data_IF_383280011284
#
_entry.id   IF_383280011284
#
_cell.length_a   1.000
_cell.length_b   1.000
_cell.length_c   1.000
_cell.angle_alpha   90.00
_cell.angle_beta   90.00
_cell.angle_gamma   90.00
#
_symmetry.space_group_name_H-M   'P 1'
#
loop_
_entity.id
_entity.type
_entity.pdbx_description
1 polymer ?
#
# COMPACT_ATOMS: atom_id res chain seq x y z
N UNK A 1 -0.19 -29.76 -21.61
CA UNK A 1 -0.07 -28.20 -21.66
C UNK A 1 -1.40 -27.89 -20.93
N UNK A 2 -2.33 -28.52 -21.09
CA UNK A 2 -4.16 -27.54 -20.75
C UNK A 2 -3.90 -28.19 -18.97
N UNK A 3 -3.52 -29.13 -18.41
CA UNK A 3 -3.39 -29.72 -17.35
C UNK A 3 -2.27 -29.33 -16.22
N UNK A 4 -1.34 -28.65 -16.75
CA UNK A 4 -0.05 -27.66 -16.29
C UNK A 4 -0.31 -26.58 -16.31
N UNK A 5 -1.05 -26.08 -17.25
CA UNK A 5 -2.08 -24.17 -17.17
C UNK A 5 -3.13 -24.61 -15.99
N UNK A 6 -3.69 -25.31 -15.72
CA UNK A 6 -5.19 -25.54 -15.23
C UNK A 6 -4.54 -25.59 -13.40
N UNK A 7 -2.88 -26.41 -13.09
CA UNK A 7 -2.61 -26.14 -11.89
C UNK A 7 -1.97 -24.82 -11.42
N UNK A 8 -1.29 -24.48 -12.65
CA UNK A 8 -0.88 -23.13 -12.60
C UNK A 8 -1.85 -22.03 -11.73
N UNK A 9 -2.83 -22.03 -12.47
CA UNK A 9 -4.16 -21.37 -12.09
C UNK A 9 -4.90 -21.64 -10.50
N UNK A 10 -4.81 -22.45 -10.83
CA UNK A 10 -5.28 -23.17 -9.08
C UNK A 10 -4.08 -22.48 -7.90
N UNK A 11 -2.48 -23.01 -8.34
CA UNK A 11 -2.08 -22.04 -7.25
C UNK A 11 -1.74 -20.39 -7.18
N UNK A 12 -2.31 -19.86 -8.39
CA UNK A 12 -1.98 -18.51 -8.22
C UNK A 12 -3.59 -18.35 -7.34
N UNK A 13 -4.89 -18.99 -7.39
CA UNK A 13 -5.90 -18.86 -7.06
C UNK A 13 -5.77 -18.93 -5.36
N UNK A 14 -4.94 -19.92 -5.08
CA UNK A 14 -4.82 -20.20 -3.66
C UNK A 14 -3.80 -18.85 -2.90
N UNK A 15 -2.97 -19.05 -4.03
CA UNK A 15 -2.27 -17.86 -3.43
C UNK A 15 -2.81 -16.50 -2.65
N UNK A 16 -3.82 -16.01 -3.78
CA UNK A 16 -4.67 -14.66 -3.49
C UNK A 16 -5.48 -14.61 -2.01
N UNK A 17 -6.18 -15.93 -2.57
CA UNK A 17 -6.87 -16.38 -1.18
C UNK A 17 -6.28 -16.39 0.26
N UNK A 18 -5.07 -17.02 0.24
CA UNK A 18 -4.13 -17.30 1.45
C UNK A 18 -3.91 -15.64 2.02
N UNK A 19 -3.38 -14.65 0.85
CA UNK A 19 -3.09 -13.60 1.43
C UNK A 19 -4.36 -12.70 1.79
N UNK A 20 -5.49 -13.33 1.70
CA UNK A 20 -6.54 -12.39 1.49
C UNK A 20 -6.64 -12.75 3.19
N UNK A 21 -7.16 -14.20 3.62
CA UNK A 21 -7.30 -15.22 4.62
C UNK A 21 -6.42 -14.56 5.56
N UNK A 22 -4.62 -14.16 5.93
CA UNK A 22 -3.69 -13.59 6.17
C UNK A 22 -3.95 -12.39 6.58
N UNK A 23 -4.73 -11.19 6.29
CA UNK A 23 -5.25 -9.79 6.32
C UNK A 23 -6.43 -10.36 7.05
N UNK A 24 -7.48 -10.99 7.02
CA UNK A 24 -8.68 -10.91 7.24
C UNK A 24 -8.18 -11.52 9.27
N UNK A 25 -7.23 -12.38 9.18
CA UNK A 25 -7.66 -13.03 10.56
C UNK A 25 -6.72 -12.24 11.80
N UNK A 26 -5.52 -11.69 10.97
CA UNK A 26 -4.83 -10.31 12.13
C UNK A 26 -5.92 -9.49 12.72
N UNK A 27 -5.89 -9.25 14.11
CA UNK A 27 -6.56 -8.58 14.87
C UNK A 27 -5.68 -8.11 15.94
N UNK A 28 -5.07 -7.09 15.94
CA UNK A 28 -4.57 -7.06 17.26
C UNK A 28 -5.71 -5.75 18.24
N UNK A 29 -5.44 -6.35 19.75
CA UNK A 29 -6.11 -4.79 20.43
C UNK A 29 -5.16 -4.31 21.41
N UNK A 30 -4.98 -3.43 21.25
CA UNK A 30 -3.57 -2.17 21.83
C UNK A 30 -4.39 -1.89 23.14
N UNK A 31 -3.24 -2.26 24.23
CA UNK A 31 -4.37 -1.75 25.39
C UNK A 31 -3.64 -0.69 26.20
N UNK A 32 -2.31 -0.36 25.69
CA UNK A 32 -1.48 1.18 26.58
C UNK A 32 -2.06 1.93 26.11
N UNK A 33 -2.48 2.76 27.46
CA UNK A 33 -3.25 3.69 27.10
C UNK A 33 -2.51 5.15 26.76
N UNK A 34 -0.95 4.63 26.44
CA UNK A 34 -0.16 5.75 25.84
C UNK A 34 0.41 5.70 24.22
N UNK A 35 0.12 4.34 23.93
CA UNK A 35 0.20 4.14 22.25
C UNK A 35 0.40 4.66 21.42
N UNK A 36 -1.26 5.87 21.70
CA UNK A 36 -1.67 6.59 20.55
C UNK A 36 -1.56 8.25 21.17
N UNK A 37 -0.58 8.26 22.02
CA UNK A 37 -0.37 9.72 22.21
C UNK A 37 0.00 11.37 21.59
N UNK A 38 0.22 10.99 20.72
CA UNK A 38 1.28 11.67 20.05
C UNK A 38 -0.01 11.47 18.11
N UNK A 39 -0.86 10.63 18.12
CA UNK A 39 -1.98 10.40 16.85
C UNK A 39 -3.10 11.52 17.28
N UNK A 40 -3.19 12.21 15.85
CA UNK A 40 -4.32 13.11 15.97
C UNK A 40 -5.47 12.45 16.01
N UNK A 41 -6.41 13.22 17.37
CA UNK A 41 -8.03 12.59 17.63
C UNK A 41 -9.09 12.21 16.23
N UNK A 42 -8.88 12.45 14.95
CA UNK A 42 -9.68 11.82 14.28
C UNK A 42 -9.12 10.82 13.79
N UNK A 43 -7.53 10.35 14.03
CA UNK A 43 -6.76 9.04 13.47
C UNK A 43 -7.35 8.17 14.65
N UNK A 44 -7.17 8.42 16.17
CA UNK A 44 -7.52 7.97 17.22
C UNK A 44 -9.13 7.17 16.91
N UNK A 45 -9.76 8.15 16.35
CA UNK A 45 -11.21 7.48 16.38
C UNK A 45 -11.29 6.19 15.17
N UNK A 46 -10.89 6.02 14.67
CA UNK A 46 -10.39 5.47 13.37
C UNK A 46 -10.41 4.28 14.43
N UNK A 47 -9.15 3.58 14.98
CA UNK A 47 -9.22 2.86 15.87
C UNK A 47 -9.69 2.36 16.92
N UNK A 48 -10.43 3.44 17.59
CA UNK A 48 -11.34 3.47 19.06
C UNK A 48 -11.95 2.27 19.13
N UNK A 49 -11.97 1.22 19.75
CA UNK A 49 -13.25 0.42 19.89
C UNK A 49 -15.07 0.97 20.60
N UNK A 50 -14.51 2.12 21.05
CA UNK A 50 -15.21 3.01 21.61
C UNK A 50 -15.13 4.52 20.94
N UNK A 51 -16.40 4.54 20.25
CA UNK A 51 -16.18 5.97 19.05
C UNK A 51 -15.99 7.17 19.72
N UNK A 52 -16.82 7.28 20.93
CA UNK A 52 -17.06 8.18 21.58
C UNK A 52 -15.56 8.51 22.72
N UNK A 53 -14.92 7.48 22.82
CA UNK A 53 -14.11 7.86 23.85
C UNK A 53 -12.83 7.52 23.22
N UNK A 54 -11.98 8.04 21.98
CA UNK A 54 -11.23 7.81 21.12
C UNK A 54 -9.52 7.85 21.90
N UNK A 55 -9.86 9.00 22.88
CA UNK A 55 -8.05 8.66 23.81
C UNK A 55 -8.29 7.69 24.79
N UNK A 56 -9.31 7.06 25.23
CA UNK A 56 -9.05 5.96 26.06
C UNK A 56 -8.91 4.81 25.75
N UNK A 57 -8.97 4.16 24.72
CA UNK A 57 -8.57 2.92 24.13
C UNK A 57 -9.81 2.48 24.72
N UNK A 58 -9.75 0.63 24.27
CA UNK A 58 -8.56 0.17 23.29
C UNK A 58 -8.64 0.13 22.04
N UNK A 59 -7.86 0.18 21.52
CA UNK A 59 -7.58 0.64 20.33
C UNK A 59 -7.31 -0.83 18.82
N UNK A 60 -8.88 -0.79 18.45
CA UNK A 60 -8.47 -2.28 17.39
C UNK A 60 -7.66 -1.58 16.15
N UNK A 61 -7.27 -2.70 15.72
CA UNK A 61 -6.11 -2.56 15.09
C UNK A 61 -6.49 -3.74 13.42
N UNK A 62 -5.76 -3.63 11.98
CA UNK A 62 -6.14 -5.21 11.52
C UNK A 62 -4.53 -4.27 10.45
N UNK A 63 -4.50 -5.14 9.38
CA UNK A 63 -3.26 -5.21 8.11
C UNK A 63 -3.95 -4.21 6.92
N UNK A 64 -5.53 -3.80 6.88
CA UNK A 64 -5.76 -3.13 5.76
C UNK A 64 -4.36 -2.42 5.09
N UNK A 65 -4.54 -2.18 3.74
CA UNK A 65 -3.57 -0.79 3.57
C UNK A 65 -3.92 0.21 4.32
N UNK A 66 -5.28 0.79 4.71
CA UNK A 66 -5.18 2.20 5.10
C UNK A 66 -4.79 1.94 7.04
N UNK A 67 -4.85 0.95 7.46
CA UNK A 67 -4.72 0.80 8.81
C UNK A 67 -3.22 1.07 9.06
N UNK A 68 -2.45 0.07 7.96
CA UNK A 68 -0.83 -0.38 8.13
C UNK A 68 -0.55 0.96 7.86
N UNK A 69 -0.93 2.05 6.88
CA UNK A 69 0.23 3.24 6.40
C UNK A 69 -0.35 4.47 7.23
N UNK A 70 -1.53 4.14 8.10
CA UNK A 70 -1.82 5.17 9.17
C UNK A 70 -1.10 5.13 10.07
N UNK A 71 -0.87 3.85 10.73
CA UNK A 71 -0.11 3.61 12.14
C UNK A 71 1.43 3.46 11.63
N UNK A 72 1.97 3.01 10.39
CA UNK A 72 3.31 3.44 9.90
C UNK A 72 3.23 5.38 10.17
N UNK A 73 2.53 6.06 9.76
CA UNK A 73 3.35 7.52 9.38
C UNK A 73 2.74 8.30 10.74
N UNK A 74 1.60 8.05 11.66
CA UNK A 74 1.41 8.82 12.45
C UNK A 74 1.34 8.40 13.97
N UNK A 75 1.84 7.42 14.51
CA UNK A 75 1.99 6.69 15.56
C UNK A 75 2.89 6.46 16.21
N UNK A 76 3.38 7.47 16.96
CA UNK A 76 4.48 7.46 18.03
C UNK A 76 5.45 5.74 18.71
N UNK A 77 4.34 5.15 18.62
CA UNK A 77 4.84 4.13 19.62
C UNK A 77 5.41 3.03 18.86
N UNK A 78 6.86 3.10 18.93
CA UNK A 78 8.02 2.52 17.84
C UNK A 78 8.08 0.92 18.05
N UNK A 79 7.29 0.40 19.20
CA UNK A 79 6.73 -1.42 19.01
C UNK A 79 5.64 -1.75 18.55
N UNK A 80 4.98 -0.58 18.32
CA UNK A 80 3.57 -0.99 17.53
C UNK A 80 4.05 -0.91 16.24
N UNK A 81 4.70 0.42 15.63
CA UNK A 81 5.21 0.19 14.20
C UNK A 81 5.79 -0.90 13.66
N UNK A 82 6.44 -1.41 14.78
CA UNK A 82 7.70 -2.50 14.04
C UNK A 82 6.50 -3.65 13.95
N UNK A 83 5.67 -3.89 15.12
CA UNK A 83 4.21 -5.14 15.15
C UNK A 83 4.22 -5.26 13.75
N UNK A 84 3.41 -4.17 13.66
CA UNK A 84 2.51 -3.74 12.10
C UNK A 84 3.53 -4.02 11.18
N UNK A 85 4.73 -3.20 11.18
CA UNK A 85 5.37 -3.61 9.89
C UNK A 85 5.15 -5.38 9.46
N UNK A 86 6.33 -6.32 10.96
CA UNK A 86 6.14 -7.15 10.32
C UNK A 86 5.04 -8.19 10.08
N UNK A 87 3.98 -7.57 10.86
CA UNK A 87 3.32 -8.27 10.46
C UNK A 87 2.33 -8.38 9.08
N UNK A 88 2.51 -6.97 8.75
CA UNK A 88 2.10 -6.68 7.19
C UNK A 88 2.82 -7.55 6.23
N UNK A 89 4.35 -7.00 6.49
CA UNK A 89 5.31 -7.83 5.09
C UNK A 89 5.38 -9.34 5.68
N UNK A 90 5.03 -10.04 6.38
CA UNK A 90 5.14 -11.24 7.50
C UNK A 90 4.07 -12.12 6.86
N UNK A 91 3.14 -11.58 6.45
CA UNK A 91 1.40 -12.06 6.37
C UNK A 91 1.39 -13.23 5.30
N UNK A 92 0.67 -13.97 5.11
CA UNK A 92 1.35 -16.03 4.49
C UNK A 92 2.42 -16.49 3.97
N UNK A 93 3.06 -15.65 5.45
CA UNK A 93 4.60 -16.10 5.47
C UNK A 93 4.98 -17.19 6.26
N UNK A 94 5.61 -18.22 6.22
CA UNK A 94 5.82 -19.39 7.57
C UNK A 94 6.25 -18.93 8.77
N UNK A 95 6.82 -17.65 8.70
CA UNK A 95 7.40 -16.81 10.31
C UNK A 95 5.99 -16.27 11.38
N UNK A 96 5.03 -15.69 10.20
CA UNK A 96 4.10 -14.93 10.83
C UNK A 96 2.48 -15.35 10.59
N UNK A 97 2.69 -16.34 9.63
CA UNK A 97 1.20 -16.82 9.31
C UNK A 97 1.57 -18.21 8.89
N UNK A 98 1.63 -19.31 9.88
CA UNK A 98 2.03 -20.73 9.45
C UNK A 98 1.02 -21.65 9.10
N UNK A 99 -0.62 -20.97 8.88
CA UNK A 99 -1.36 -21.50 8.45
C UNK A 99 -2.24 -21.33 7.34
N UNK A 100 -1.63 -19.77 7.02
CA UNK A 100 -2.12 -19.24 5.35
C UNK A 100 -0.58 -19.45 4.86
N UNK A 101 0.31 -20.04 5.16
CA UNK A 101 1.57 -19.89 4.57
C UNK A 101 1.43 -19.98 2.62
N UNK A 102 2.27 -19.51 2.30
CA UNK A 102 2.23 -19.41 0.85
C UNK A 102 3.73 -19.63 -0.51
N UNK A 103 4.26 -20.24 1.12
CA UNK A 103 5.81 -20.21 0.47
C UNK A 103 5.71 -21.79 -0.61
N UNK A 104 4.69 -22.90 -0.44
CA UNK A 104 4.57 -23.88 -1.19
C UNK A 104 3.97 -23.42 -2.36
N UNK A 105 3.19 -22.58 -2.42
CA UNK A 105 2.31 -22.06 -3.82
C UNK A 105 3.19 -21.19 -4.74
N UNK A 106 4.31 -20.44 -4.26
CA UNK A 106 5.03 -19.39 -4.69
C UNK A 106 6.09 -20.78 -5.46
N UNK A 107 6.36 -21.43 -4.93
CA UNK A 107 7.14 -22.51 -5.84
C UNK A 107 6.92 -23.64 -6.02
N UNK A 108 4.96 -24.00 -6.09
CA UNK A 108 4.82 -24.40 -7.55
C UNK A 108 4.67 -23.63 -8.62
N UNK A 109 4.20 -22.29 -8.22
CA UNK A 109 3.93 -21.54 -9.30
C UNK A 109 5.27 -21.40 -10.11
N UNK A 110 6.43 -21.39 -9.30
CA UNK A 110 7.61 -20.84 -10.28
C UNK A 110 8.12 -22.46 -11.04
N UNK A 111 7.82 -23.30 -10.40
CA UNK A 111 8.54 -24.87 -10.97
C UNK A 111 7.24 -25.14 -12.10
N UNK A 112 5.84 -24.27 -12.15
CA UNK A 112 5.37 -24.66 -13.17
C UNK A 112 5.85 -23.72 -14.38
N UNK A 113 5.62 -22.48 -14.11
CA UNK A 113 6.09 -21.74 -15.12
C UNK A 113 8.11 -21.70 -15.71
N UNK A 114 8.57 -22.41 -15.46
CA UNK A 114 9.94 -23.04 -15.89
C UNK A 114 9.27 -24.22 -16.36
N UNK A 115 8.89 -25.07 -16.36
CA UNK A 115 8.14 -26.07 -16.72
C UNK A 115 7.66 -25.86 -18.01
N UNK A 116 6.58 -24.82 -18.11
CA UNK A 116 6.16 -24.39 -19.04
C UNK A 116 6.98 -24.21 -20.55
N UNK A 117 8.13 -23.00 -20.17
CA UNK A 117 9.29 -22.45 -20.63
C UNK A 117 9.60 -23.41 -21.44
N UNK A 118 10.75 -25.14 -20.38
CA UNK A 118 11.09 -25.60 -21.19
C UNK A 118 10.05 -26.32 -22.50
N UNK A 119 8.76 -26.84 -22.03
CA UNK A 119 7.71 -27.47 -23.13
C UNK A 119 7.99 -26.40 -24.42
N UNK A 120 7.40 -25.17 -24.25
CA UNK A 120 7.86 -24.00 -25.52
C UNK A 120 9.13 -24.06 -26.48
N UNK A 121 10.32 -24.53 -25.50
CA UNK A 121 11.10 -24.80 -26.20
C UNK A 121 12.29 -23.28 -25.83
N UNK A 122 11.88 -22.59 -24.50
CA UNK A 122 12.43 -21.35 -24.36
C UNK A 122 12.96 -21.37 -22.84
N UNK A 123 13.92 -20.43 -22.78
CA UNK A 123 15.24 -20.68 -21.78
C UNK A 123 14.48 -20.67 -20.11
N UNK A 124 13.28 -19.51 -20.04
CA UNK A 124 12.48 -19.02 -18.58
C UNK A 124 11.31 -18.83 -19.39
N UNK A 125 10.53 -18.35 -18.06
CA UNK A 125 8.86 -18.34 -18.61
C UNK A 125 9.51 -16.61 -18.63
N UNK A 126 9.82 -15.71 -18.92
CA UNK A 126 9.95 -14.28 -19.23
C UNK A 126 10.25 -14.30 -20.64
N UNK A 127 10.80 -15.24 -21.28
CA UNK A 127 11.47 -15.32 -22.78
C UNK A 127 10.06 -15.69 -24.00
N UNK A 128 9.17 -16.22 -22.84
CA UNK A 128 7.40 -16.57 -23.64
C UNK A 128 6.97 -15.17 -23.05
N UNK A 129 7.38 -14.16 -21.91
CA UNK A 129 6.26 -13.10 -22.15
C UNK A 129 6.88 -12.09 -22.88
N UNK A 130 7.77 -11.45 -22.38
CA UNK A 130 8.19 -10.40 -22.83
C UNK A 130 8.62 -9.70 -24.38
N UNK A 131 8.30 -11.13 -25.39
CA UNK A 131 8.35 -10.39 -27.05
C UNK A 131 6.62 -10.18 -27.00
N UNK A 132 5.76 -10.07 -26.27
CA UNK A 132 4.78 -9.60 -26.29
C UNK A 132 4.25 -7.95 -25.97
N UNK A 133 5.10 -8.37 -25.06
CA UNK A 133 5.71 -6.80 -24.55
C UNK A 133 6.43 -5.52 -25.12
N UNK A 134 6.40 -4.02 -24.49
CA UNK A 134 7.01 -3.46 -25.48
C UNK A 134 8.60 -3.51 -25.21
N UNK A 135 8.86 -3.87 -23.79
CA UNK A 135 10.26 -4.38 -23.54
C UNK A 135 11.26 -5.03 -24.26
N UNK A 136 10.55 -6.49 -24.79
CA UNK A 136 10.87 -7.50 -25.75
C UNK A 136 11.62 -8.33 -25.42
N UNK A 137 12.78 -7.76 -24.26
CA UNK A 137 13.98 -9.00 -23.95
C UNK A 137 13.58 -8.57 -22.43
N UNK A 138 15.12 -9.72 -21.94
CA UNK A 138 14.97 -9.47 -20.37
C UNK A 138 15.74 -8.12 -20.02
N UNK A 139 17.30 -8.32 -20.71
CA UNK A 139 18.38 -7.44 -21.20
C UNK A 139 18.36 -5.95 -20.81
N UNK A 140 17.40 -5.27 -22.02
CA UNK A 140 16.19 -4.02 -21.95
C UNK A 140 15.70 -4.45 -20.45
N UNK A 141 15.03 -5.13 -19.33
CA UNK A 141 14.33 -4.45 -18.11
C UNK A 141 15.56 -4.55 -17.60
N UNK A 142 16.18 -5.64 -17.62
CA UNK A 142 16.94 -5.79 -16.13
C UNK A 142 18.08 -4.05 -16.62
N UNK A 143 18.39 -3.68 -17.71
CA UNK A 143 19.06 -2.50 -18.26
C UNK A 143 18.58 -1.09 -17.83
N UNK A 144 16.94 -1.19 -17.74
CA UNK A 144 15.90 0.40 -17.25
C UNK A 144 16.60 -0.20 -15.84
N UNK A 145 15.82 -1.03 -15.53
CA UNK A 145 15.86 -1.16 -13.74
C UNK A 145 17.54 -0.70 -12.92
N UNK A 146 18.62 -1.19 -13.67
CA UNK A 146 19.89 -0.90 -13.31
C UNK A 146 20.16 0.74 -13.38
N UNK A 147 19.64 1.26 -14.68
CA UNK A 147 19.88 2.70 -14.81
C UNK A 147 19.37 3.65 -13.99
N UNK A 148 17.93 3.17 -13.69
CA UNK A 148 16.99 4.03 -12.46
C UNK A 148 17.67 3.68 -11.09
N UNK A 149 18.21 2.28 -10.80
CA UNK A 149 18.80 1.81 -9.21
C UNK A 149 20.57 3.12 -9.47
N UNK A 150 20.95 2.74 -10.19
CA UNK A 150 22.45 3.69 -9.98
C UNK A 150 22.21 5.19 -10.08
N UNK A 151 21.10 5.80 -10.62
CA UNK A 151 20.91 7.07 -10.30
C UNK A 151 19.87 7.60 -9.32
N UNK A 152 19.36 6.68 -8.87
CA UNK A 152 18.67 7.20 -7.12
C UNK A 152 19.32 6.10 -6.02
N UNK A 153 19.84 5.71 -6.40
CA UNK A 153 20.62 4.80 -4.95
C UNK A 153 21.52 6.03 -4.38
N UNK A 154 22.27 6.74 -5.14
CA UNK A 154 22.84 8.09 -4.03
C UNK A 154 21.57 9.27 -3.34
N UNK A 155 20.72 9.32 -4.44
CA UNK A 155 19.78 10.32 -3.53
C UNK A 155 18.90 9.52 -2.55
N UNK A 156 18.80 8.21 -2.78
CA UNK A 156 18.01 7.58 -1.35
C UNK A 156 18.72 7.64 -0.28
N UNK A 157 20.38 7.22 -0.45
CA UNK A 157 21.46 7.64 0.23
C UNK A 157 21.42 8.16 1.42
N UNK A 158 21.63 9.81 0.67
CA UNK A 158 21.73 10.84 1.23
C UNK A 158 20.07 11.12 1.94
N UNK A 159 18.71 10.56 1.59
CA UNK A 159 17.70 11.18 1.78
C UNK A 159 17.97 10.11 3.01
N UNK A 160 17.68 9.13 3.61
CA UNK A 160 18.41 7.96 4.50
C UNK A 160 19.02 9.21 6.00
N UNK A 161 20.58 9.74 5.47
CA UNK A 161 21.06 9.98 5.71
C UNK A 161 20.26 10.93 6.76
N UNK A 162 19.77 12.40 5.47
CA UNK A 162 19.26 13.59 6.40
C UNK A 162 17.77 12.93 7.03
N UNK A 163 17.36 12.63 6.85
CA UNK A 163 16.41 11.47 7.84
C UNK A 163 16.57 11.23 9.14
N UNK A 164 17.69 10.32 9.11
CA UNK A 164 18.15 9.68 10.48
C UNK A 164 19.23 11.23 11.37
N UNK A 165 19.52 11.92 10.40
CA UNK A 165 19.70 13.18 11.38
C UNK A 165 18.68 13.98 11.96
N UNK A 166 17.59 14.00 11.09
CA UNK A 166 16.40 14.69 11.65
C UNK A 166 15.86 14.03 12.97
N UNK A 167 15.56 12.31 12.86
CA UNK A 167 15.07 11.39 13.67
C UNK A 167 15.79 11.67 15.12
N UNK A 168 17.39 11.85 15.17
CA UNK A 168 18.11 11.68 15.84
C UNK A 168 17.77 13.16 16.58
N UNK A 169 17.53 14.31 15.73
CA UNK A 169 17.94 15.44 16.57
C UNK A 169 16.31 15.47 17.12
N UNK A 170 15.35 15.12 16.91
CA UNK A 170 14.06 15.09 17.53
C UNK A 170 13.60 14.09 18.56
N UNK A 171 14.48 13.16 18.59
CA UNK A 171 14.34 12.16 19.62
C UNK A 171 15.51 12.46 20.48
N UNK A 172 15.85 13.94 20.98
CA UNK A 172 17.00 14.30 21.80
C UNK A 172 18.20 13.06 21.77
N UNK A 173 18.66 13.25 20.80
CA UNK A 173 19.78 11.69 20.45
C UNK A 173 19.67 10.07 21.22
N UNK A 174 18.24 10.22 21.12
CA UNK A 174 18.38 8.44 21.95
C UNK A 174 19.03 7.48 20.99
N UNK A 175 19.44 6.48 21.28
CA UNK A 175 19.94 5.32 20.58
C UNK A 175 18.91 4.52 19.80
N UNK A 176 17.75 4.80 19.97
CA UNK A 176 17.06 4.03 19.40
C UNK A 176 16.98 4.19 17.78
N UNK A 177 17.03 5.38 17.51
CA UNK A 177 17.10 5.95 15.93
C UNK A 177 18.73 6.20 16.09
N UNK A 178 19.39 5.72 16.31
CA UNK A 178 21.28 5.55 15.77
C UNK A 178 21.06 5.38 14.26
N UNK A 179 20.47 4.45 14.29
CA UNK A 179 19.91 3.81 12.46
C UNK A 179 18.47 3.39 12.57
N UNK A 180 18.24 3.95 11.63
CA UNK A 180 16.79 3.93 11.41
C UNK A 180 16.24 2.98 10.99
N UNK A 181 14.99 1.89 11.06
CA UNK A 181 14.55 1.06 10.58
C UNK A 181 13.23 0.96 9.78
N UNK A 182 12.71 -0.29 8.77
CA UNK A 182 11.95 0.39 7.43
C UNK A 182 10.68 0.74 8.18
N UNK A 183 10.55 -0.29 9.84
CA UNK A 183 9.11 1.02 10.29
C UNK A 183 9.35 2.08 11.13
N UNK A 184 10.63 2.89 10.70
CA UNK A 184 10.82 4.43 11.40
C UNK A 184 10.58 4.90 10.32
N UNK A 185 11.31 4.88 9.01
CA UNK A 185 11.35 5.82 8.22
C UNK A 185 9.71 7.03 7.33
N UNK A 186 8.51 5.91 7.21
CA UNK A 186 7.05 6.37 7.05
C UNK A 186 6.26 7.84 8.29
N UNK A 187 7.34 7.26 9.49
CA UNK A 187 6.83 7.96 10.53
C UNK A 187 7.82 9.30 10.98
N UNK A 188 9.27 9.18 10.73
CA UNK A 188 9.79 10.29 10.59
C UNK A 188 9.80 11.41 9.45
N UNK A 189 9.64 10.44 8.37
CA UNK A 189 9.25 11.56 6.55
C UNK A 189 7.70 12.53 7.15
N UNK A 190 7.09 11.35 8.28
CA UNK A 190 5.52 12.31 8.40
C UNK A 190 6.19 13.57 9.46
N UNK A 191 6.63 13.31 10.35
CA UNK A 191 7.06 14.29 11.27
C UNK A 191 7.72 15.41 10.53
N UNK A 192 8.79 15.10 9.70
CA UNK A 192 9.58 16.22 8.90
C UNK A 192 8.63 17.02 8.32
N UNK A 193 7.61 16.53 7.09
CA UNK A 193 6.68 17.11 6.58
C UNK A 193 5.79 17.82 7.55
N UNK A 194 5.37 17.24 8.41
CA UNK A 194 4.83 18.24 9.62
C UNK A 194 5.20 19.73 9.85
N UNK A 195 6.81 19.43 10.31
CA UNK A 195 7.58 20.36 10.72
C UNK A 195 7.65 21.49 9.88
N UNK A 196 7.95 21.16 8.43
CA UNK A 196 7.96 21.67 7.18
C UNK A 196 6.66 22.42 6.90
N UNK A 197 5.25 22.06 7.03
CA UNK A 197 4.29 23.03 6.38
C UNK A 197 4.14 23.59 7.57
N UNK A 198 4.22 23.63 9.10
CA UNK A 198 4.33 24.21 10.29
C UNK A 198 4.82 24.97 9.81
N UNK A 199 6.30 25.43 9.50
CA UNK A 199 7.07 26.37 9.57
C UNK A 199 6.39 27.32 8.06
N UNK A 200 5.84 26.68 7.13
CA UNK A 200 4.84 27.20 6.11
C UNK A 200 3.66 27.95 6.47
N UNK A 201 3.54 27.59 7.95
CA UNK A 201 1.89 27.90 8.12
C UNK A 201 0.52 26.93 6.92
N UNK A 202 0.79 26.05 6.68
CA UNK A 202 0.21 25.48 6.26
C UNK A 202 -0.37 24.11 6.76
N UNK A 203 -2.13 24.51 6.78
CA UNK A 203 -2.52 23.41 7.51
C UNK A 203 -3.37 22.57 6.49
N UNK A 204 -2.55 21.47 7.03
CA UNK A 204 -3.32 19.96 6.47
C UNK A 204 -4.62 19.78 5.75
N UNK A 205 -5.41 20.14 7.46
CA UNK A 205 -6.75 19.55 7.82
C UNK A 205 -7.69 20.36 6.60
N UNK A 206 -7.12 21.79 6.98
CA UNK A 206 -7.92 22.95 6.05
C UNK A 206 -7.49 22.85 4.52
N UNK A 207 -6.37 22.30 4.14
CA UNK A 207 -6.28 21.95 2.57
C UNK A 207 -7.47 20.78 2.21
N UNK A 208 -7.41 19.97 3.30
CA UNK A 208 -8.29 18.66 2.49
C UNK A 208 -9.43 19.02 2.76
N UNK A 209 -10.24 20.01 3.58
CA UNK A 209 -11.81 20.66 3.33
C UNK A 209 -11.56 21.18 1.52
N UNK A 210 -10.96 21.35 0.92
CA UNK A 210 -11.05 21.90 -0.65
C UNK A 210 -10.94 20.80 -1.21
N UNK A 211 -10.66 19.79 -1.17
CA UNK A 211 -10.50 18.32 -1.70
C UNK A 211 -11.66 17.14 -1.39
N UNK A 212 -12.64 17.85 -1.30
CA UNK A 212 -14.09 17.14 -1.61
C UNK A 212 -14.28 16.41 -2.69
N UNK A 213 -14.99 15.07 -2.15
CA UNK A 213 -14.57 13.63 -3.53
C UNK A 213 -15.69 14.22 -4.71
N UNK A 214 -16.47 14.85 -4.40
CA UNK A 214 -17.63 16.05 -5.45
C UNK A 214 -16.77 16.34 -6.40
N UNK A 215 -16.12 17.55 -5.89
CA UNK A 215 -15.52 18.71 -6.76
C UNK A 215 -14.20 18.07 -7.24
N UNK A 216 -13.43 17.22 -7.18
CA UNK A 216 -12.41 16.66 -7.60
C UNK A 216 -12.62 15.76 -8.72
N UNK A 217 -13.63 14.97 -8.28
CA UNK A 217 -14.66 13.79 -9.52
C UNK A 217 -14.73 14.88 -10.90
N UNK A 218 -15.74 15.92 -10.78
CA UNK A 218 -16.04 16.87 -11.51
C UNK A 218 -14.66 17.77 -11.93
N UNK A 219 -14.17 17.92 -11.56
CA UNK A 219 -12.65 18.57 -11.89
C UNK A 219 -12.39 17.56 -13.29
N UNK A 220 -11.83 16.03 -12.67
CA UNK A 220 -11.64 15.05 -13.28
C UNK A 220 -12.23 15.33 -15.00
N UNK A 221 -13.67 15.32 -14.70
CA UNK A 221 -14.70 15.29 -15.81
C UNK A 221 -13.84 16.39 -16.52
N UNK A 222 -14.22 17.48 -16.22
CA UNK A 222 -13.96 18.83 -17.00
C UNK A 222 -12.75 18.66 -17.75
N UNK A 223 -11.40 18.19 -16.85
CA UNK A 223 -10.16 18.01 -17.65
C UNK A 223 -10.14 16.68 -18.93
N UNK A 224 -10.90 15.80 -18.33
CA UNK A 224 -11.21 14.47 -19.77
C UNK A 224 -12.02 15.34 -20.44
N UNK A 225 -12.95 15.78 -20.89
CA UNK A 225 -14.15 16.49 -21.74
C UNK A 225 -13.58 17.96 -22.38
N UNK A 226 -12.48 18.51 -21.72
CA UNK A 226 -11.81 19.66 -22.16
C UNK A 226 -10.61 18.91 -23.49
N UNK A 227 -9.93 17.61 -22.54
CA UNK A 227 -8.64 16.99 -23.60
C UNK A 227 -9.46 16.28 -24.66
N UNK A 228 -10.97 15.44 -24.60
CA UNK A 228 -10.57 14.71 -25.32
C UNK A 228 -11.79 14.73 -26.41
N UNK A 229 -12.72 15.96 -25.93
CA UNK A 229 -14.27 15.95 -26.22
C UNK A 229 -15.31 15.66 -25.96
N UNK A 230 -15.50 14.62 -25.27
CA UNK A 230 -16.26 14.40 -24.21
C UNK A 230 -17.16 14.70 -23.32
N UNK A 231 -18.57 14.23 -22.96
CA UNK A 231 -18.99 14.68 -21.53
C UNK A 231 -19.44 13.93 -21.14
N UNK A 232 -19.90 14.26 -19.73
CA UNK A 232 -19.59 13.12 -18.84
C UNK A 232 -21.40 13.24 -18.03
N UNK A 233 -22.09 12.24 -17.91
CA UNK A 233 -23.63 13.05 -17.09
C UNK A 233 -23.56 11.87 -16.38
N UNK A 234 -24.48 12.30 -15.19
CA UNK A 234 -25.21 11.26 -14.11
C UNK A 234 -25.92 10.00 -14.80
N UNK A 235 -25.85 9.17 -15.01
CA UNK A 235 -27.05 8.02 -15.14
C UNK A 235 -28.06 7.96 -14.28
N UNK A 236 -29.03 8.76 -14.37
CA UNK A 236 -29.89 8.52 -13.80
C UNK A 236 -31.10 7.31 -13.48
N UNK A 237 -31.14 6.41 -15.17
CA UNK A 237 -31.97 5.54 -14.93
C UNK A 237 -31.11 3.98 -15.15
N UNK A 238 -30.20 4.05 -14.73
CA UNK A 238 -29.59 3.13 -13.96
C UNK A 238 -30.27 2.32 -13.11
N UNK A 239 -30.81 0.82 -13.64
CA UNK A 239 -31.16 0.09 -12.56
C UNK A 239 -30.25 0.13 -11.10
N UNK A 240 -30.58 0.15 -10.01
CA UNK A 240 -30.04 0.17 -8.56
C UNK A 240 -30.02 -1.33 -8.52
N UNK A 241 -30.57 -2.19 -8.79
CA UNK A 241 -30.28 -3.94 -8.63
C UNK A 241 -29.33 -4.33 -8.80
N UNK A 242 -28.54 -3.51 -10.54
CA UNK A 242 -27.79 -3.52 -11.16
C UNK A 242 -26.52 -3.70 -10.56
N UNK A 243 -26.38 -2.95 -9.37
CA UNK A 243 -25.21 -2.34 -8.74
C UNK A 243 -24.92 -3.44 -7.67
N UNK A 244 -23.25 -3.77 -7.88
CA UNK A 244 -23.03 -4.90 -6.91
C UNK A 244 -22.70 -4.00 -5.66
N UNK A 245 -22.82 -2.64 -5.27
CA UNK A 245 -22.83 -2.26 -4.20
C UNK A 245 -23.26 -0.93 -4.08
N UNK A 246 -23.95 -0.14 -3.01
CA UNK A 246 -24.68 0.74 -3.15
C UNK A 246 -23.70 2.39 -3.34
N UNK A 247 -22.44 2.24 -2.58
CA UNK A 247 -22.02 3.49 -3.34
C UNK A 247 -21.06 3.48 -4.72
N UNK A 248 -21.84 2.36 -5.59
CA UNK A 248 -21.35 2.53 -6.93
C UNK A 248 -22.32 3.64 -7.61
N UNK A 249 -21.52 4.94 -8.16
CA UNK A 249 -22.19 5.70 -9.01
C UNK A 249 -22.03 5.73 -10.75
N UNK A 250 -23.37 6.12 -11.25
CA UNK A 250 -22.69 5.70 -12.40
C UNK A 250 -23.03 6.78 -13.77
N UNK A 251 -22.46 7.09 -14.79
CA UNK A 251 -22.09 7.76 -15.07
C UNK A 251 -22.02 7.61 -17.02
N UNK A 252 -22.94 8.43 -17.65
CA UNK A 252 -22.83 8.23 -18.92
C UNK A 252 -22.20 8.69 -19.47
N UNK A 253 -21.06 8.75 -20.53
CA UNK A 253 -19.74 9.20 -21.54
C UNK A 253 -20.67 9.17 -23.39
N UNK A 254 -20.58 10.71 -23.70
CA UNK A 254 -21.02 10.89 -25.11
C UNK A 254 -19.87 11.78 -25.84
N UNK A 255 -19.92 11.41 -26.68
CA UNK A 255 -18.93 12.39 -27.92
C UNK A 255 -19.47 14.18 -28.22
N UNK A 256 -18.98 14.90 -27.90
CA UNK A 256 -19.33 16.16 -28.20
C UNK A 256 -19.80 16.34 -29.59
#
# INVERSE_FOLDING_TARGET
>A
MQMINGKLNQYQYSFAQKVLYANKTFSHLELDPFAFDDVPYHIKQQFAVDKAKPDSGPWKIDLSDRTFHTIMSYCGNRPLRKLMFESYYGRASPTVDRLNRNVENIVEIVRRRKTIAKYLGYSSFADIILPSKMARTKETVQDFIETIRSKLKPIHDENIRQLTSYAQEKAKKSKEYEQLQSWDIAYWRQRQCQDLYSSLKIDSLHISRHFSYDHVLQGLFNFVEFLLGVKFQPENNFDEQNKWHNDVQVYKCTEN
#
